data_IF_712854178547
#
_entry.id   IF_712854178547
#
_cell.length_a   1.000
_cell.length_b   1.000
_cell.length_c   1.000
_cell.angle_alpha   90.00
_cell.angle_beta   90.00
_cell.angle_gamma   90.00
#
_symmetry.space_group_name_H-M   'P 1'
#
loop_
_entity.id
_entity.type
_entity.pdbx_description
1 polymer ?
#
# COMPACT_ATOMS: atom_id res chain seq x y z
N UNK A 1 34.82 33.39 -16.46
CA UNK A 1 33.53 33.14 -16.51
C UNK A 1 32.40 34.49 -16.30
N UNK A 2 32.22 34.86 -17.25
CA UNK A 2 31.13 36.27 -16.74
C UNK A 2 29.88 36.25 -15.73
N UNK A 3 29.57 36.66 -15.07
CA UNK A 3 28.61 36.44 -13.85
C UNK A 3 27.19 36.35 -14.61
N UNK A 4 26.73 37.21 -15.42
CA UNK A 4 25.84 36.95 -16.72
C UNK A 4 25.38 35.65 -17.09
N UNK A 5 26.34 35.12 -17.63
CA UNK A 5 26.40 33.30 -18.37
C UNK A 5 26.29 32.56 -17.27
N UNK A 6 26.68 32.49 -16.27
CA UNK A 6 26.51 31.31 -15.07
C UNK A 6 25.01 31.10 -14.71
N UNK A 7 24.47 32.98 -13.83
CA UNK A 7 23.37 33.37 -13.89
C UNK A 7 22.23 33.07 -15.28
N UNK A 8 22.55 33.24 -16.18
CA UNK A 8 21.82 32.97 -17.58
C UNK A 8 21.54 31.71 -17.97
N UNK A 9 22.58 30.89 -17.30
CA UNK A 9 22.59 29.30 -18.09
C UNK A 9 21.90 28.74 -16.76
N UNK A 10 21.64 28.69 -15.24
CA UNK A 10 20.68 28.50 -14.23
C UNK A 10 19.81 28.74 -14.14
N UNK A 11 18.89 30.13 -14.63
CA UNK A 11 18.15 30.56 -14.90
C UNK A 11 17.60 29.86 -15.82
N UNK A 12 17.95 29.90 -17.14
CA UNK A 12 17.48 28.47 -18.20
C UNK A 12 16.94 27.19 -17.91
N UNK A 13 17.81 26.71 -17.17
CA UNK A 13 17.36 24.79 -16.44
C UNK A 13 16.43 25.64 -15.51
N UNK A 14 16.15 26.22 -14.68
CA UNK A 14 15.18 26.63 -13.91
C UNK A 14 14.03 26.59 -14.95
N UNK A 15 13.66 27.70 -15.83
CA UNK A 15 12.63 27.55 -16.05
C UNK A 15 12.28 26.33 -17.51
N UNK A 16 13.04 25.80 -17.82
CA UNK A 16 13.12 24.24 -18.53
C UNK A 16 12.78 23.30 -17.54
N UNK A 17 13.12 23.50 -15.89
CA UNK A 17 12.44 22.74 -14.84
C UNK A 17 10.82 22.85 -14.84
N UNK A 18 10.34 23.77 -15.05
CA UNK A 18 8.95 24.01 -15.11
C UNK A 18 7.68 23.27 -16.07
N UNK A 19 8.89 23.26 -17.48
CA UNK A 19 7.91 22.75 -17.95
C UNK A 19 8.01 21.11 -18.03
N UNK A 20 8.55 20.59 -17.25
CA UNK A 20 8.40 19.36 -16.97
C UNK A 20 7.27 18.31 -16.21
N UNK A 21 6.69 17.79 -17.13
CA UNK A 21 5.72 16.78 -16.44
C UNK A 21 6.11 15.71 -15.32
N UNK A 22 7.18 15.21 -15.65
CA UNK A 22 7.99 14.34 -14.50
C UNK A 22 8.02 15.10 -13.39
N UNK A 23 8.02 14.62 -12.24
CA UNK A 23 7.68 15.39 -10.71
C UNK A 23 9.51 15.02 -10.10
N UNK A 24 9.92 13.78 -10.74
CA UNK A 24 11.60 13.65 -10.23
C UNK A 24 12.08 14.43 -11.71
N UNK A 25 12.11 14.66 -12.71
CA UNK A 25 13.18 15.36 -13.83
C UNK A 25 12.70 17.20 -13.17
N UNK A 26 11.77 17.62 -13.06
CA UNK A 26 11.48 18.71 -12.27
C UNK A 26 12.65 19.13 -11.24
N UNK A 27 12.26 18.20 -10.53
CA UNK A 27 13.07 18.41 -9.10
C UNK A 27 14.58 18.30 -9.24
N UNK A 28 15.22 17.35 -9.71
CA UNK A 28 16.54 17.18 -10.37
C UNK A 28 17.35 18.00 -11.44
N UNK A 29 16.46 18.68 -12.21
CA UNK A 29 16.38 20.12 -12.75
C UNK A 29 17.00 21.44 -11.83
N UNK A 30 15.96 21.23 -10.92
CA UNK A 30 16.10 22.77 -9.98
C UNK A 30 17.25 22.39 -9.16
N UNK A 31 17.23 21.28 -8.84
CA UNK A 31 18.43 20.92 -7.91
C UNK A 31 20.27 21.07 -8.64
N UNK A 32 20.37 21.08 -10.14
CA UNK A 32 21.29 21.36 -10.78
C UNK A 32 21.71 23.14 -10.90
N UNK A 33 19.88 23.34 -11.13
CA UNK A 33 19.98 25.09 -11.28
C UNK A 33 20.89 25.37 -9.80
N UNK A 34 20.47 24.91 -8.93
CA UNK A 34 20.65 25.89 -7.70
C UNK A 34 22.16 25.46 -7.48
N UNK A 35 22.68 24.80 -7.88
CA UNK A 35 24.35 24.51 -7.82
C UNK A 35 24.93 25.81 -8.66
N UNK A 36 24.41 25.88 -9.84
CA UNK A 36 25.12 27.07 -10.19
C UNK A 36 24.70 28.54 -9.47
N UNK A 37 23.23 28.66 -9.21
CA UNK A 37 23.57 30.24 -7.99
C UNK A 37 24.35 29.79 -6.69
N UNK A 38 24.63 28.99 -6.35
CA UNK A 38 25.36 28.21 -5.54
C UNK A 38 26.98 28.58 -5.96
N UNK A 39 27.06 28.44 -6.83
CA UNK A 39 28.73 28.53 -7.26
C UNK A 39 28.73 29.89 -8.10
N UNK A 40 27.81 30.84 -8.51
CA UNK A 40 28.14 32.40 -8.68
C UNK A 40 28.09 32.75 -7.94
N UNK A 41 26.96 32.47 -6.20
CA UNK A 41 27.20 33.64 -5.62
C UNK A 41 28.37 33.15 -4.26
N UNK A 42 29.13 32.26 -4.49
CA UNK A 42 30.22 31.73 -3.93
C UNK A 42 31.50 32.67 -4.62
N UNK A 43 31.70 32.32 -5.87
CA UNK A 43 32.74 32.86 -6.85
C UNK A 43 32.89 34.34 -6.90
N UNK A 44 31.92 34.94 -7.28
CA UNK A 44 31.58 36.70 -6.70
C UNK A 44 31.68 37.17 -5.46
N UNK A 45 31.75 36.46 -4.77
CA UNK A 45 31.61 37.11 -3.36
C UNK A 45 30.31 36.73 -2.26
N UNK A 46 30.11 36.98 -1.24
CA UNK A 46 28.95 36.71 -0.56
C UNK A 46 28.61 38.52 -0.54
N UNK A 47 29.70 39.34 -0.23
CA UNK A 47 29.17 40.66 0.13
C UNK A 47 28.92 41.50 -1.18
N UNK A 48 28.89 41.08 -2.30
CA UNK A 48 28.17 41.70 -3.34
C UNK A 48 26.96 41.52 -3.15
N UNK A 49 26.25 42.58 -3.94
CA UNK A 49 24.74 43.17 -3.75
C UNK A 49 23.86 42.14 -4.01
N UNK A 50 23.07 41.69 -3.54
CA UNK A 50 22.24 40.71 -3.52
C UNK A 50 22.61 38.84 -3.64
N UNK A 51 24.48 38.59 -3.70
CA UNK A 51 24.71 37.52 -3.55
C UNK A 51 24.26 36.51 -2.30
N UNK A 52 24.56 37.40 -0.99
CA UNK A 52 24.00 36.41 0.15
C UNK A 52 22.77 36.00 0.29
N UNK A 53 21.98 36.89 -0.41
CA UNK A 53 20.45 36.37 -0.39
C UNK A 53 20.25 35.04 -1.14
N UNK A 54 20.91 35.37 -2.74
CA UNK A 54 20.34 34.24 -3.60
C UNK A 54 21.53 32.95 -3.12
N UNK A 55 22.50 33.40 -2.44
CA UNK A 55 22.88 31.86 -1.69
C UNK A 55 22.15 31.05 -0.55
N UNK A 56 21.85 32.15 0.11
CA UNK A 56 20.60 31.13 0.94
C UNK A 56 19.70 30.59 0.72
N UNK A 57 18.68 31.45 -0.32
CA UNK A 57 17.67 30.99 -0.78
C UNK A 57 17.60 29.34 -2.24
N UNK A 58 18.95 29.55 -2.64
CA UNK A 58 19.50 28.32 -3.47
C UNK A 58 19.90 27.37 -2.57
N UNK A 59 20.59 27.48 -1.62
CA UNK A 59 20.78 26.77 -0.71
C UNK A 59 19.33 25.78 0.12
N UNK A 60 18.23 26.34 0.50
CA UNK A 60 17.10 26.06 1.37
C UNK A 60 16.32 25.18 -0.08
N UNK A 61 16.56 25.72 -1.05
CA UNK A 61 15.79 25.12 -2.57
C UNK A 61 16.41 23.84 -2.76
N UNK A 62 17.46 23.89 -2.89
CA UNK A 62 18.44 22.79 -3.22
C UNK A 62 18.19 22.35 -2.06
N UNK A 63 18.52 21.94 -0.78
CA UNK A 63 17.74 20.90 0.35
C UNK A 63 16.30 20.90 0.10
N UNK A 64 15.42 21.02 0.08
CA UNK A 64 13.98 21.11 -0.14
C UNK A 64 13.40 19.69 -1.04
N UNK A 65 14.46 20.40 -2.45
CA UNK A 65 14.12 19.47 -3.84
C UNK A 65 15.32 18.21 -3.40
N UNK A 66 16.18 18.18 -2.74
CA UNK A 66 16.72 16.77 -2.46
C UNK A 66 15.76 16.10 -1.74
N UNK A 67 15.68 16.66 -0.77
CA UNK A 67 14.55 15.54 0.02
C UNK A 67 13.03 15.10 -0.79
N UNK A 68 12.93 15.71 -1.58
CA UNK A 68 11.93 15.56 -2.54
C UNK A 68 12.26 14.38 -3.21
N UNK A 69 13.55 14.56 -4.03
CA UNK A 69 14.25 13.61 -4.83
C UNK A 69 13.99 12.47 -4.07
N UNK A 70 14.82 12.06 -2.93
CA UNK A 70 15.20 10.84 -2.05
C UNK A 70 14.03 10.59 -1.97
N UNK A 71 12.76 11.11 -1.47
CA UNK A 71 11.81 10.36 -1.00
C UNK A 71 10.84 9.90 -2.46
N UNK A 72 11.31 10.19 -3.61
CA UNK A 72 10.75 9.46 -4.82
C UNK A 72 10.91 8.60 -4.94
N UNK A 73 12.55 8.53 -5.17
CA UNK A 73 13.62 7.83 -5.11
C UNK A 73 13.51 6.74 -4.11
N UNK A 74 13.19 6.67 -3.31
CA UNK A 74 13.14 5.23 -2.08
C UNK A 74 11.50 4.46 -2.17
N UNK A 75 10.43 5.79 -2.70
CA UNK A 75 9.27 4.64 -3.20
C UNK A 75 9.75 4.37 -4.35
N UNK A 76 10.29 4.54 -5.69
CA UNK A 76 10.71 3.49 -6.33
C UNK A 76 11.83 2.46 -6.43
N UNK A 77 12.71 2.22 -4.77
CA UNK A 77 13.40 1.22 -4.95
C UNK A 77 12.56 -0.15 -5.00
N UNK A 78 13.04 -1.01 -6.00
CA UNK A 78 11.68 -2.06 -5.98
C UNK A 78 11.81 -3.38 -5.08
N UNK A 79 10.90 -3.36 -4.41
CA UNK A 79 11.33 -4.62 -2.91
C UNK A 79 10.64 -5.75 -3.55
N UNK A 80 11.11 -6.68 -3.46
CA UNK A 80 10.53 -8.04 -4.35
C UNK A 80 9.41 -8.95 -3.03
N UNK A 81 8.86 -9.44 -4.01
CA UNK A 81 7.84 -10.02 -3.07
C UNK A 81 8.15 -11.82 -2.96
N UNK A 82 8.38 -11.85 -1.88
CA UNK A 82 8.67 -13.51 -1.95
C UNK A 82 7.59 -13.86 -3.01
N UNK A 83 8.05 -15.25 -3.56
CA UNK A 83 7.80 -15.79 -4.42
C UNK A 83 6.33 -16.68 -3.55
N UNK A 84 6.42 -17.26 -2.62
CA UNK A 84 5.39 -17.74 -2.02
C UNK A 84 3.87 -16.72 -1.98
N UNK A 85 4.09 -14.98 -2.06
CA UNK A 85 3.34 -14.46 -2.24
C UNK A 85 2.95 -13.83 -3.38
N UNK A 86 3.68 -13.97 -4.62
CA UNK A 86 3.16 -13.67 -5.57
C UNK A 86 2.42 -13.99 -6.18
N UNK A 87 1.79 -15.36 -6.34
CA UNK A 87 0.49 -15.19 -6.82
C UNK A 87 -0.79 -14.37 -5.86
N UNK A 88 -0.75 -14.48 -4.95
CA UNK A 88 -1.56 -13.45 -3.55
C UNK A 88 -1.68 -11.80 -3.93
N UNK A 89 -0.30 -11.59 -4.37
CA UNK A 89 -0.14 -10.28 -4.85
C UNK A 89 -0.93 -9.65 -6.10
N UNK A 90 -0.69 -10.73 -6.35
CA UNK A 90 -0.81 -10.65 -8.73
C UNK A 90 -1.98 -10.47 -8.63
N UNK A 91 -3.10 -11.14 -8.03
CA UNK A 91 -4.52 -11.88 -7.98
C UNK A 91 -5.43 -11.20 -7.29
N UNK A 92 -4.87 -10.79 -5.89
CA UNK A 92 -5.64 -10.27 -5.06
C UNK A 92 -5.30 -8.74 -4.69
N UNK A 93 -4.09 -8.35 -4.45
CA UNK A 93 -3.41 -7.10 -3.48
C UNK A 93 -2.81 -6.44 -5.04
N UNK A 94 -3.36 -6.13 -6.32
CA UNK A 94 -2.61 -5.30 -7.37
C UNK A 94 -2.42 -4.05 -6.77
N UNK A 95 -3.35 -3.77 -6.31
CA UNK A 95 -3.99 -2.04 -6.14
C UNK A 95 -2.69 -1.73 -5.08
N UNK A 96 -1.90 -2.54 -4.46
CA UNK A 96 -0.81 -2.23 -3.35
C UNK A 96 0.13 -2.30 -3.92
N UNK A 97 1.49 -1.43 -3.43
CA UNK A 97 2.47 -1.62 -4.26
C UNK A 97 3.02 -2.46 -3.36
N UNK A 98 4.35 -3.09 -3.91
CA UNK A 98 5.15 -4.19 -3.73
C UNK A 98 5.40 -3.92 -2.00
N UNK A 99 5.45 -2.45 -1.25
CA UNK A 99 5.83 -2.22 -0.21
C UNK A 99 4.86 -1.95 0.89
N UNK A 100 3.58 -1.41 0.27
CA UNK A 100 2.48 -1.32 0.90
C UNK A 100 1.93 -2.60 1.24
N UNK A 101 1.94 -3.75 0.09
CA UNK A 101 1.71 -5.13 0.90
C UNK A 101 2.22 -6.05 1.45
N UNK A 102 3.68 -5.72 1.11
CA UNK A 102 4.49 -6.17 2.84
C UNK A 102 4.34 -5.66 3.85
N UNK A 103 4.23 -4.57 4.09
CA UNK A 103 3.68 -3.77 5.27
C UNK A 103 2.41 -4.68 5.63
N UNK A 104 1.22 -4.92 4.52
CA UNK A 104 0.12 -4.86 5.13
C UNK A 104 0.51 -6.45 5.62
N UNK A 105 1.05 -7.44 4.90
CA UNK A 105 1.51 -8.66 5.57
C UNK A 105 2.27 -8.93 6.74
N UNK A 106 3.42 -7.71 7.01
CA UNK A 106 3.97 -7.73 8.34
C UNK A 106 2.84 -7.65 9.71
N UNK A 107 1.70 -7.19 9.07
CA UNK A 107 0.95 -7.21 10.50
C UNK A 107 -0.07 -8.52 10.54
N UNK A 108 -0.14 -9.33 9.61
CA UNK A 108 -0.92 -11.18 9.77
C UNK A 108 0.76 -11.80 10.25
N UNK A 109 -0.20 -12.56 11.36
CA UNK A 109 0.44 -13.68 11.15
C UNK A 109 0.09 -15.23 10.27
N UNK A 110 0.88 -15.85 10.15
CA UNK A 110 1.38 -17.50 9.26
C UNK A 110 1.03 -17.69 10.16
N UNK A 111 -0.29 -19.21 9.77
CA UNK A 111 -0.88 -20.01 10.68
C UNK A 111 -1.07 -21.15 9.47
N UNK A 112 -0.94 -22.62 9.80
CA UNK A 112 -1.40 -23.72 9.63
C UNK A 112 -2.17 -24.67 10.46
N UNK A 113 -3.59 -25.20 9.43
CA UNK A 113 -3.91 -26.15 10.33
C UNK A 113 -4.66 -27.61 9.54
N UNK A 114 -4.84 -28.16 10.43
CA UNK A 114 -5.51 -29.75 9.83
C UNK A 114 -6.76 -30.05 10.04
N UNK A 115 -7.57 -30.15 9.27
CA UNK A 115 -8.71 -30.92 9.46
C UNK A 115 -9.61 -30.00 11.04
N UNK A 116 -9.11 -28.83 11.18
CA UNK A 116 -9.50 -27.86 11.80
C UNK A 116 -10.21 -27.14 11.89
N UNK A 117 -10.88 -26.57 12.99
CA UNK A 117 -11.88 -24.65 12.43
C UNK A 117 -10.79 -23.61 12.74
N UNK A 118 -11.11 -23.11 11.34
CA UNK A 118 -10.81 -21.92 11.27
C UNK A 118 -11.26 -20.84 11.91
N UNK A 119 -12.64 -20.62 11.77
CA UNK A 119 -13.54 -19.94 11.96
C UNK A 119 -14.95 -20.60 13.08
N UNK A 120 -15.27 -20.49 14.06
CA UNK A 120 -16.41 -21.14 15.02
C UNK A 120 -17.87 -20.14 14.70
N UNK A 121 -18.94 -20.53 14.34
CA UNK A 121 -20.18 -19.62 14.30
C UNK A 121 -20.36 -19.76 15.77
N UNK A 122 -20.75 -18.01 15.46
CA UNK A 122 -21.37 -17.52 16.70
C UNK A 122 -19.95 -16.97 17.64
N UNK A 123 -19.27 -17.12 17.42
CA UNK A 123 -18.06 -16.32 18.10
C UNK A 123 -17.55 -14.95 17.21
N UNK A 124 -16.90 -14.31 17.20
CA UNK A 124 -16.00 -13.00 17.45
C UNK A 124 -15.03 -13.45 16.43
N UNK A 125 -14.76 -12.83 14.95
CA UNK A 125 -13.55 -13.63 13.96
C UNK A 125 -12.70 -12.65 13.37
N UNK A 126 -10.94 -13.11 13.38
CA UNK A 126 -10.48 -12.20 13.15
C UNK A 126 -10.29 -12.13 11.54
N UNK A 127 -10.24 -11.48 10.96
CA UNK A 127 -9.65 -11.60 9.06
C UNK A 127 -8.81 -12.90 9.37
N UNK A 128 -9.42 -13.67 7.73
CA UNK A 128 -8.30 -14.88 7.79
C UNK A 128 -8.32 -14.35 5.77
N UNK A 129 -6.90 -15.22 5.72
CA UNK A 129 -6.67 -14.90 4.12
C UNK A 129 -6.14 -16.22 3.81
N UNK A 130 -6.55 -17.53 2.65
CA UNK A 130 -6.17 -18.56 2.74
C UNK A 130 -5.10 -18.42 2.08
N UNK A 131 -4.13 -18.70 2.19
CA UNK A 131 -2.77 -19.31 1.14
C UNK A 131 -2.86 -20.38 0.35
N UNK A 132 -3.21 -21.35 0.86
CA UNK A 132 -3.29 -22.67 0.61
C UNK A 132 -4.14 -24.05 0.89
N UNK A 133 -4.83 -24.28 0.51
CA UNK A 133 -5.28 -25.64 1.45
C UNK A 133 -6.84 -25.28 0.69
N UNK A 134 -8.26 -26.00 1.19
CA UNK A 134 -9.64 -25.86 0.75
C UNK A 134 -10.14 -25.91 2.22
N UNK A 135 -11.05 -25.47 1.88
CA UNK A 135 -11.94 -24.69 3.24
C UNK A 135 -13.57 -25.05 3.09
N UNK A 136 -14.37 -25.18 4.42
CA UNK A 136 -15.15 -25.76 4.02
C UNK A 136 -16.36 -24.72 5.28
N UNK A 137 -17.01 -24.27 4.37
CA UNK A 137 -18.19 -23.38 4.93
C UNK A 137 -19.04 -24.27 5.88
N UNK A 138 -19.43 -24.10 7.08
CA UNK A 138 -20.56 -24.60 7.58
C UNK A 138 -21.41 -23.85 8.49
N UNK A 139 -22.75 -24.30 8.03
CA UNK A 139 -23.82 -23.59 8.85
C UNK A 139 -24.72 -24.71 9.36
N UNK A 140 -25.01 -24.58 10.85
CA UNK A 140 -25.82 -25.22 11.31
C UNK A 140 -25.69 -27.07 11.38
N UNK A 141 -24.21 -27.04 11.00
CA UNK A 141 -23.69 -28.73 11.07
C UNK A 141 -23.92 -29.17 9.76
N UNK A 142 -24.08 -28.34 8.76
CA UNK A 142 -24.27 -28.50 7.08
C UNK A 142 -23.46 -27.84 6.35
N UNK A 143 -22.68 -28.94 5.63
CA UNK A 143 -21.69 -28.12 4.51
C UNK A 143 -22.32 -27.15 3.15
N UNK A 144 -22.64 -26.11 3.79
CA UNK A 144 -22.85 -24.81 2.30
C UNK A 144 -22.47 -24.35 1.15
N UNK A 145 -21.15 -25.06 1.08
CA UNK A 145 -19.70 -24.13 0.33
C UNK A 145 -18.22 -24.72 0.73
N UNK A 146 -18.19 -24.80 -0.24
CA UNK A 146 -16.57 -25.12 -0.24
C UNK A 146 -15.81 -23.90 -0.87
N UNK A 147 -14.76 -23.69 -0.64
CA UNK A 147 -13.74 -22.45 -0.81
C UNK A 147 -12.19 -22.97 -0.97
N UNK A 148 -11.32 -22.32 -2.33
CA UNK A 148 -9.68 -22.97 -2.48
C UNK A 148 -8.92 -21.60 -1.91
N UNK A 149 -8.01 -21.57 -2.29
CA UNK A 149 -6.95 -20.55 -1.79
C UNK A 149 -7.70 -19.39 -2.17
N UNK A 150 -6.89 -18.33 -2.12
CA UNK A 150 -7.03 -16.92 -1.94
C UNK A 150 -8.04 -15.96 -2.24
N UNK A 151 -8.96 -16.75 -1.07
CA UNK A 151 -10.31 -15.85 -0.38
C UNK A 151 -9.61 -15.69 0.82
N UNK A 152 -10.88 -14.48 1.26
CA UNK A 152 -10.88 -14.08 2.10
C UNK A 152 -12.08 -14.78 3.34
N UNK A 153 -12.04 -14.99 4.45
CA UNK A 153 -13.07 -14.94 5.21
C UNK A 153 -12.95 -14.63 7.16
N UNK A 154 -13.80 -14.14 7.22
CA UNK A 154 -14.34 -13.55 8.40
C UNK A 154 -14.51 -11.60 8.12
N UNK A 155 -14.65 -11.66 7.28
CA UNK A 155 -15.13 -10.07 6.36
C UNK A 155 -16.20 -9.73 6.86
N UNK A 156 -17.31 -10.79 6.92
CA UNK A 156 -18.48 -10.31 7.49
C UNK A 156 -18.42 -9.69 9.35
N UNK A 157 -17.77 -10.79 9.65
CA UNK A 157 -18.08 -10.54 11.36
C UNK A 157 -17.04 -9.55 11.82
N UNK A 158 -15.89 -9.24 10.68
CA UNK A 158 -15.19 -7.79 10.67
C UNK A 158 -15.56 -6.85 10.58
N UNK A 159 -16.60 -6.57 9.37
CA UNK A 159 -16.98 -5.42 9.05
C UNK A 159 -18.89 -4.84 9.53
N UNK A 160 -19.13 -6.04 9.88
CA UNK A 160 -20.40 -6.18 10.36
C UNK A 160 -20.77 -5.64 12.37
N UNK A 161 -18.81 -6.11 12.93
CA UNK A 161 -18.94 -6.39 14.17
C UNK A 161 -19.94 -6.91 14.79
N UNK A 162 -20.40 -8.12 14.18
CA UNK A 162 -21.13 -9.12 14.83
C UNK A 162 -20.84 -10.34 14.88
N UNK A 163 -21.01 -11.30 15.59
CA UNK A 163 -20.33 -12.95 15.32
C UNK A 163 -20.28 -13.39 14.00
N UNK A 164 -19.78 -14.76 13.99
CA UNK A 164 -19.76 -15.29 12.49
C UNK A 164 -20.69 -15.95 12.22
N UNK A 165 -21.92 -16.06 11.60
CA UNK A 165 -22.99 -16.95 10.80
C UNK A 165 -22.55 -18.38 10.19
N UNK A 166 -21.02 -18.69 10.21
CA UNK A 166 -21.10 -19.99 10.12
C UNK A 166 -20.00 -20.27 10.66
N UNK A 167 -19.62 -21.35 10.58
CA UNK A 167 -17.64 -21.91 10.83
C UNK A 167 -17.38 -22.75 9.60
N UNK A 168 -15.90 -22.15 9.89
CA UNK A 168 -15.31 -22.59 8.86
C UNK A 168 -14.27 -23.41 8.99
N UNK A 169 -14.26 -24.27 8.21
CA UNK A 169 -13.31 -26.20 8.55
C UNK A 169 -12.27 -25.95 7.90
N UNK A 170 -11.02 -26.42 7.87
CA UNK A 170 -9.77 -26.73 7.10
C UNK A 170 -10.48 -28.62 6.25
N UNK A 171 -9.97 -28.83 5.42
CA UNK A 171 -10.10 -29.90 4.63
C UNK A 171 -9.19 -30.13 4.04
N UNK A 172 -8.08 -31.26 5.03
CA UNK A 172 -6.91 -31.35 5.12
C UNK A 172 -5.92 -30.08 5.66
N UNK A 173 -4.94 -30.31 5.25
CA UNK A 173 -3.80 -29.22 5.77
C UNK A 173 -4.27 -27.90 4.81
N UNK A 174 -4.49 -26.58 5.37
CA UNK A 174 -4.62 -24.88 4.90
C UNK A 174 -3.68 -24.31 5.85
N UNK A 175 -2.70 -23.80 4.71
CA UNK A 175 -1.92 -22.20 5.31
C UNK A 175 -2.48 -21.43 5.07
N UNK A 176 -2.21 -20.40 5.98
CA UNK A 176 -3.73 -18.72 6.42
C UNK A 176 -2.63 -17.53 6.79
N UNK A 177 -3.35 -16.29 6.78
CA UNK A 177 -2.69 -15.23 7.18
C UNK A 177 -4.02 -14.89 7.69
N UNK A 178 -3.82 -14.45 9.27
CA UNK A 178 -4.83 -13.79 10.36
C UNK A 178 -4.06 -12.61 10.46
N UNK A 179 -5.16 -11.40 10.58
CA UNK A 179 -5.03 -10.35 11.15
C UNK A 179 -6.12 -10.37 11.93
N UNK A 180 -5.10 -10.03 13.31
CA UNK A 180 -6.33 -9.77 14.63
C UNK A 180 -6.62 -8.59 14.56
N UNK A 181 -7.92 -7.99 14.88
CA UNK A 181 -9.06 -7.05 15.20
C UNK A 181 -7.66 -5.77 15.94
N UNK A 182 -7.07 -6.33 16.58
CA UNK A 182 -5.96 -5.47 17.47
C UNK A 182 -4.94 -4.60 16.03
N UNK A 183 -4.79 -5.83 15.49
CA UNK A 183 -3.36 -5.58 14.36
C UNK A 183 -3.89 -4.95 13.11
N UNK A 184 -4.95 -4.63 12.96
CA UNK A 184 -5.67 -3.77 11.92
C UNK A 184 -5.56 -2.49 12.50
N UNK A 185 -6.36 -2.25 13.74
CA UNK A 185 -6.05 -0.93 14.40
C UNK A 185 -4.92 -0.31 14.32
N UNK A 186 -4.15 -1.29 14.98
CA UNK A 186 -2.68 -0.75 14.73
C UNK A 186 -2.05 -0.28 13.40
N UNK A 187 -2.57 -1.34 12.05
CA UNK A 187 -1.92 -1.07 11.09
C UNK A 187 -2.90 0.67 10.54
N UNK A 188 -4.42 0.64 10.84
CA UNK A 188 -5.34 2.11 10.90
C UNK A 188 -4.37 3.37 11.08
N UNK A 189 -3.78 3.33 12.72
CA UNK A 189 -3.14 4.31 12.80
C UNK A 189 -1.87 4.54 12.31
N UNK A 190 -0.99 3.80 12.48
CA UNK A 190 0.29 3.82 11.58
C UNK A 190 0.45 4.20 10.16
N UNK A 191 -0.62 3.66 9.33
CA UNK A 191 -0.71 2.92 7.75
C UNK A 191 -1.76 3.83 7.24
N UNK A 192 -2.78 4.48 7.28
CA UNK A 192 -3.88 4.83 7.02
C UNK A 192 -4.61 4.11 5.42
N UNK A 193 -3.55 5.01 4.59
CA UNK A 193 -3.21 4.60 3.52
C UNK A 193 -3.35 2.84 2.93
N UNK A 194 -2.58 2.35 3.43
CA UNK A 194 -2.51 1.17 3.75
C UNK A 194 -4.07 0.22 3.87
N UNK A 195 -4.09 0.50 4.91
CA UNK A 195 -5.74 0.18 5.87
C UNK A 195 -6.92 0.20 5.05
N UNK A 196 -7.25 1.41 4.61
CA UNK A 196 -8.70 1.90 4.10
C UNK A 196 -7.96 0.73 2.69
N UNK A 197 -7.20 0.65 1.82
CA UNK A 197 -6.90 -0.20 0.54
C UNK A 197 -6.84 -1.50 0.94
N UNK A 198 -6.98 -2.21 1.98
CA UNK A 198 -7.09 -3.33 2.19
C UNK A 198 -8.41 -3.39 2.56
N UNK A 199 -8.98 -2.39 3.42
CA UNK A 199 -10.85 -2.23 3.28
C UNK A 199 -11.93 -2.39 2.76
N UNK A 200 -11.40 -1.66 1.41
CA UNK A 200 -11.73 -1.54 0.04
C UNK A 200 -11.77 -3.15 0.03
N UNK A 201 -10.97 -3.78 -0.30
CA UNK A 201 -10.94 -5.47 -0.70
C UNK A 201 -12.15 -6.39 0.27
N UNK A 202 -12.44 -5.63 1.51
CA UNK A 202 -13.57 -6.74 2.13
C UNK A 202 -14.25 -6.26 1.67
N UNK A 203 -14.88 -5.05 1.37
CA UNK A 203 -15.91 -4.59 0.73
C UNK A 203 -16.38 -5.20 -0.22
N UNK A 204 -15.26 -5.07 -0.92
CA UNK A 204 -15.47 -5.95 -2.54
C UNK A 204 -16.24 -7.42 -2.50
N UNK A 205 -15.31 -7.34 -1.20
CA UNK A 205 -15.27 -9.46 -1.09
C UNK A 205 -16.84 -9.57 -0.33
N UNK A 206 -17.03 -9.06 0.40
CA UNK A 206 -18.29 -8.50 1.17
C UNK A 206 -19.72 -8.52 0.21
N UNK A 207 -19.80 -7.27 -0.67
CA UNK A 207 -20.77 -7.23 -1.90
C UNK A 207 -21.16 -8.37 -2.92
N UNK A 208 -19.46 -9.34 -3.17
CA UNK A 208 -19.71 -10.36 -3.70
C UNK A 208 -20.33 -11.65 -3.55
N UNK A 209 -20.37 -11.67 -1.87
CA UNK A 209 -20.98 -12.85 -1.66
C UNK A 209 -22.16 -12.86 -0.90
N UNK A 210 -22.80 -11.73 -0.71
CA UNK A 210 -24.32 -11.25 -0.48
C UNK A 210 -24.87 -11.04 -1.97
N UNK A 211 -24.29 -10.91 -3.17
CA UNK A 211 -24.48 -10.68 -4.68
C UNK A 211 -25.22 -12.19 -4.38
N UNK A 212 -24.02 -13.04 -4.72
CA UNK A 212 -24.43 -14.70 -4.36
C UNK A 212 -25.57 -15.18 -3.72
N UNK A 213 -25.53 -14.48 -2.47
CA UNK A 213 -26.29 -15.25 -1.56
C UNK A 213 -28.03 -14.55 -2.00
N UNK A 214 -28.13 -13.18 -2.21
CA UNK A 214 -29.69 -12.76 -2.89
C UNK A 214 -29.55 -13.81 -4.44
N UNK A 215 -28.71 -14.18 -4.82
CA UNK A 215 -28.96 -14.43 -6.00
C UNK A 215 -29.74 -15.77 -5.91
N UNK A 216 -29.24 -16.60 -5.18
CA UNK A 216 -29.67 -18.17 -4.38
C UNK A 216 -30.99 -18.08 -3.84
N UNK A 217 -31.56 -16.97 -3.04
CA UNK A 217 -32.73 -16.83 -2.47
C UNK A 217 -33.67 -16.64 -3.70
N UNK A 218 -33.58 -15.26 -4.50
CA UNK A 218 -34.17 -15.52 -5.43
C UNK A 218 -34.94 -16.48 -6.79
N UNK A 219 -33.94 -17.52 -6.82
CA UNK A 219 -34.32 -18.30 -7.62
C UNK A 219 -34.87 -19.46 -7.19
N UNK A 220 -34.34 -19.99 -5.43
CA UNK A 220 -35.45 -20.74 -5.21
C UNK A 220 -37.23 -20.75 -4.71
N UNK A 221 -37.20 -19.12 -4.91
CA UNK A 221 -38.31 -18.62 -4.87
C UNK A 221 -39.59 -18.35 -5.53
N UNK A 222 -39.11 -19.39 -7.08
CA UNK A 222 -40.13 -19.58 -8.13
C UNK A 222 -40.43 -21.11 -8.31
#
# INVERSE_FOLDING_TARGET
MDMNIVFFISETLLVISYMMASMILLRLLVCFAQFGFIFASLYFGLDSPGMLTTFIFSFLTLFINSLHVIRLLYVKIPVTIPNKYKTAYKKKFKRFSPREFLILMSYAKLQSVKDGYLIKENTPTDIIFVINGKIQIIIENQIVNELSNLNIIGEISFLTNSPSIASVKADGIVEYFVWSRCQLQKLEKKYPNIFYKFYDILLKCLAIKLSHQNRLTSIGNK
#
